data_IF_487571552043
#
_entry.id   IF_487571552043
#
_cell.length_a   1.000
_cell.length_b   1.000
_cell.length_c   1.000
_cell.angle_alpha   90.00
_cell.angle_beta   90.00
_cell.angle_gamma   90.00
#
_symmetry.space_group_name_H-M   'P 1'
#
loop_
_entity.id
_entity.type
_entity.pdbx_description
1 polymer ?
#
# COMPACT_ATOMS: atom_id res chain seq x y z
N UNK A 1 -18.92 -0.67 15.49
CA UNK A 1 -18.24 -0.15 16.26
C UNK A 1 -18.47 0.11 17.72
N UNK A 2 -17.77 -0.76 18.84
CA UNK A 2 -17.89 -0.71 20.12
C UNK A 2 -17.29 0.08 20.85
N UNK A 3 -18.56 1.27 21.25
CA UNK A 3 -18.10 2.61 22.19
C UNK A 3 -18.26 1.59 23.51
N UNK A 4 -16.71 2.23 24.02
CA UNK A 4 -16.68 1.84 25.91
C UNK A 4 -16.94 2.95 26.70
N UNK A 5 -17.26 2.64 28.03
CA UNK A 5 -17.87 3.69 29.05
C UNK A 5 -16.32 3.71 29.84
N UNK A 6 -15.96 4.55 30.37
CA UNK A 6 -15.05 4.63 31.52
C UNK A 6 -14.23 3.58 32.34
N UNK A 7 -14.96 2.47 32.75
CA UNK A 7 -14.62 1.91 33.61
C UNK A 7 -13.88 1.00 32.58
N UNK A 8 -14.33 0.45 31.33
CA UNK A 8 -14.20 -0.59 30.35
C UNK A 8 -12.39 -0.05 29.88
N UNK A 9 -12.48 1.09 29.50
CA UNK A 9 -11.87 2.32 28.74
C UNK A 9 -10.54 1.76 29.19
N UNK A 10 -10.25 1.83 31.50
CA UNK A 10 -9.66 1.75 31.62
C UNK A 10 -9.00 0.45 32.13
N UNK A 11 -10.02 -0.35 31.86
CA UNK A 11 -9.45 -1.88 32.31
C UNK A 11 -8.41 -2.17 30.57
N UNK A 12 -9.40 -1.58 29.12
CA UNK A 12 -8.43 -1.87 27.77
C UNK A 12 -7.50 -1.65 28.35
N UNK A 13 -6.99 0.16 28.76
CA UNK A 13 -5.58 0.66 28.91
C UNK A 13 -4.66 -0.05 29.77
N UNK A 14 -5.14 -0.50 30.68
CA UNK A 14 -4.50 -1.39 32.06
C UNK A 14 -4.09 -2.80 31.04
N UNK A 15 -5.03 -3.48 30.41
CA UNK A 15 -4.49 -4.41 29.38
C UNK A 15 -3.38 -3.92 28.67
N UNK A 16 -2.83 -2.78 28.41
CA UNK A 16 -1.85 -2.18 27.10
C UNK A 16 -2.47 -2.05 25.59
N UNK A 17 -3.57 -1.84 25.66
CA UNK A 17 -4.47 -1.27 24.39
C UNK A 17 -4.79 0.54 24.20
N UNK A 18 -4.07 0.45 23.20
CA UNK A 18 -4.55 2.61 22.93
C UNK A 18 -6.02 2.53 22.98
N UNK A 19 -6.23 3.66 23.31
CA UNK A 19 -7.34 4.27 23.61
C UNK A 19 -7.64 5.81 23.18
N UNK A 20 -8.64 5.81 22.35
CA UNK A 20 -9.43 6.74 22.15
C UNK A 20 -10.47 7.60 22.57
N UNK A 21 -10.94 8.94 22.76
CA UNK A 21 -11.58 9.69 23.72
C UNK A 21 -12.63 10.78 22.73
N UNK A 22 -13.50 10.93 22.99
CA UNK A 22 -14.13 12.44 22.57
C UNK A 22 -15.12 12.49 23.66
N UNK A 23 -15.63 13.38 23.31
CA UNK A 23 -17.03 13.99 23.96
C UNK A 23 -17.77 13.88 23.19
N UNK A 24 -19.30 13.53 23.50
CA UNK A 24 -20.40 13.02 22.98
C UNK A 24 -21.27 14.33 22.90
N UNK A 25 -21.56 14.37 21.60
CA UNK A 25 -22.40 15.95 20.54
C UNK A 25 -21.53 16.44 20.66
N UNK A 26 -20.09 16.17 20.53
CA UNK A 26 -18.90 17.35 19.95
C UNK A 26 -18.80 16.44 18.53
N UNK A 27 -18.82 17.20 17.30
CA UNK A 27 -18.44 16.82 16.04
C UNK A 27 -17.09 16.55 15.82
N UNK A 28 -16.24 16.97 16.71
CA UNK A 28 -14.93 16.46 16.84
C UNK A 28 -14.65 15.18 16.37
N UNK A 29 -14.05 14.56 16.01
CA UNK A 29 -13.26 12.73 16.06
C UNK A 29 -12.83 12.51 17.40
N UNK A 30 -12.57 10.89 17.35
CA UNK A 30 -11.96 10.21 18.19
C UNK A 30 -10.57 10.64 18.55
N UNK A 31 -10.20 11.35 19.85
CA UNK A 31 -8.61 11.94 20.25
C UNK A 31 -7.78 10.41 20.76
N UNK A 32 -6.56 10.51 20.94
CA UNK A 32 -6.02 9.99 21.86
C UNK A 32 -6.35 10.50 22.97
N UNK A 33 -6.40 9.77 23.76
CA UNK A 33 -6.41 9.20 25.22
C UNK A 33 -5.79 10.22 26.56
N UNK A 34 -4.32 10.54 25.66
CA UNK A 34 -2.99 11.56 26.18
C UNK A 34 -3.38 12.87 26.02
N UNK A 35 -4.53 12.97 25.19
CA UNK A 35 -4.66 14.52 25.41
C UNK A 35 -5.50 14.99 26.49
N UNK A 36 -6.02 14.19 26.87
CA UNK A 36 -6.90 14.38 27.98
C UNK A 36 -6.83 13.83 29.32
N UNK A 37 -7.25 14.87 30.49
CA UNK A 37 -7.16 14.91 31.81
C UNK A 37 -7.50 13.32 32.38
N UNK A 38 -6.96 12.53 33.23
CA UNK A 38 -7.87 11.29 33.94
C UNK A 38 -9.05 11.73 34.53
N UNK A 39 -9.40 12.97 34.57
CA UNK A 39 -10.89 12.68 35.22
C UNK A 39 -11.95 12.08 34.22
N UNK A 40 -11.54 12.24 32.89
CA UNK A 40 -12.43 12.07 32.21
C UNK A 40 -13.34 10.31 31.96
N UNK A 41 -12.36 9.81 32.70
CA UNK A 41 -12.76 8.00 32.99
C UNK A 41 -14.57 8.46 33.92
N UNK A 42 -14.76 9.20 34.90
CA UNK A 42 -15.37 9.24 35.29
C UNK A 42 -16.43 9.86 35.12
N UNK A 43 -16.71 10.90 33.80
CA UNK A 43 -17.31 11.83 33.15
C UNK A 43 -18.03 11.28 32.17
N UNK A 44 -19.30 11.01 31.97
CA UNK A 44 -20.12 10.51 31.77
C UNK A 44 -20.83 10.98 29.93
N UNK A 45 -19.90 12.53 30.11
CA UNK A 45 -19.87 13.22 29.13
C UNK A 45 -19.09 12.74 28.08
N UNK A 46 -18.12 11.64 28.55
CA UNK A 46 -16.88 11.00 27.66
C UNK A 46 -17.43 9.54 27.38
N UNK A 47 -16.94 9.42 25.50
CA UNK A 47 -17.07 8.15 25.12
C UNK A 47 -15.50 7.69 24.68
N UNK A 48 -15.84 6.17 24.98
CA UNK A 48 -14.11 6.12 24.59
C UNK A 48 -14.49 4.99 23.56
N UNK A 49 -12.99 4.45 22.97
CA UNK A 49 -12.99 3.29 21.95
C UNK A 49 -11.37 2.80 22.10
N UNK A 50 -11.28 1.42 21.84
CA UNK A 50 -9.92 0.80 21.17
C UNK A 50 -9.51 1.76 19.61
N UNK A 51 -8.19 2.50 20.04
CA UNK A 51 -8.24 2.96 19.21
C UNK A 51 -8.14 2.00 17.30
N UNK A 52 -8.39 2.14 16.66
CA UNK A 52 -8.18 1.56 15.35
C UNK A 52 -6.76 1.94 14.83
N UNK A 53 -6.39 0.72 14.36
CA UNK A 53 -5.09 0.60 13.80
C UNK A 53 -5.27 0.45 12.23
N UNK A 54 -4.51 1.29 11.61
CA UNK A 54 -4.86 1.63 10.00
C UNK A 54 -3.31 0.55 9.36
N UNK A 55 -3.38 0.30 8.37
CA UNK A 55 -2.21 0.38 7.19
C UNK A 55 -3.05 0.65 6.04
N UNK A 56 -1.94 1.01 4.99
CA UNK A 56 -1.86 1.53 3.87
C UNK A 56 -2.06 0.58 2.76
N UNK A 57 -3.18 0.65 1.77
CA UNK A 57 -2.74 -0.33 0.42
C UNK A 57 -3.38 0.99 -0.60
N UNK A 58 -2.33 0.87 -1.68
CA UNK A 58 -2.25 1.99 -2.02
C UNK A 58 -2.16 3.22 -1.85
N UNK A 59 -3.21 3.94 -1.93
CA UNK A 59 -3.52 5.62 -1.46
C UNK A 59 -4.60 5.79 0.00
N UNK A 60 -5.10 4.03 0.46
CA UNK A 60 -6.13 4.33 0.72
C UNK A 60 -5.72 3.69 2.63
N UNK A 61 -6.07 4.38 3.66
CA UNK A 61 -5.97 4.11 5.27
C UNK A 61 -6.92 2.60 4.93
N UNK A 62 -6.72 1.81 5.00
CA UNK A 62 -7.37 0.59 5.43
C UNK A 62 -7.40 0.21 7.19
N UNK A 63 -8.12 -0.11 7.67
CA UNK A 63 -8.99 -0.94 8.99
C UNK A 63 -8.03 -2.05 9.30
N UNK A 64 -6.89 -1.86 10.19
CA UNK A 64 -6.78 -3.13 10.44
C UNK A 64 -7.63 -4.58 10.88
N UNK A 65 -7.50 -6.05 10.21
CA UNK A 65 -8.36 -7.00 10.06
C UNK A 65 -7.91 -7.76 11.99
N UNK A 66 -8.96 -8.62 12.66
CA UNK A 66 -8.67 -9.00 13.86
C UNK A 66 -7.55 -9.92 13.93
N UNK A 67 -6.83 -9.88 14.64
CA UNK A 67 -5.52 -10.84 14.84
C UNK A 67 -5.68 -12.45 15.82
N UNK A 68 -6.74 -11.88 16.74
CA UNK A 68 -7.43 -13.02 17.30
C UNK A 68 -9.02 -13.43 17.40
N UNK A 69 -8.90 -14.63 17.48
CA UNK A 69 -10.52 -15.45 17.25
C UNK A 69 -11.35 -14.76 17.73
N UNK A 70 -12.57 -14.55 17.40
CA UNK A 70 -13.25 -13.91 18.41
C UNK A 70 -14.27 -15.18 19.29
N UNK A 71 -14.82 -14.77 20.10
CA UNK A 71 -16.08 -16.04 20.23
C UNK A 71 -16.56 -16.47 19.41
N UNK A 72 -17.29 -17.94 19.22
CA UNK A 72 -18.38 -18.78 18.71
C UNK A 72 -19.08 -17.96 18.41
N UNK A 73 -19.82 -17.94 17.35
CA UNK A 73 -21.24 -17.36 16.80
C UNK A 73 -21.08 -15.36 16.40
N UNK A 74 -19.63 -15.02 17.26
CA UNK A 74 -19.85 -13.69 17.04
C UNK A 74 -20.17 -13.10 15.34
N UNK A 75 -20.78 -12.38 14.97
CA UNK A 75 -21.10 -12.13 13.70
C UNK A 75 -19.37 -11.07 13.35
N UNK A 76 -18.97 -11.17 11.75
CA UNK A 76 -17.77 -10.82 11.65
C UNK A 76 -17.89 -10.51 9.98
N UNK A 77 -17.23 -10.05 9.43
CA UNK A 77 -17.47 -9.93 8.39
C UNK A 77 -15.62 -9.49 7.31
N UNK A 78 -16.24 -10.17 5.84
CA UNK A 78 -15.13 -10.14 4.89
C UNK A 78 -15.19 -9.10 3.86
N UNK A 79 -14.08 -8.97 3.50
CA UNK A 79 -14.18 -7.84 2.40
C UNK A 79 -14.57 -8.74 0.77
N UNK A 80 -15.53 -7.80 -0.05
CA UNK A 80 -16.13 -8.74 -1.06
C UNK A 80 -15.45 -8.26 -2.18
N UNK A 81 -14.98 -8.61 -3.51
CA UNK A 81 -14.96 -7.67 -4.52
C UNK A 81 -15.51 -9.02 -5.54
N UNK A 82 -16.08 -9.79 -5.47
CA UNK A 82 -16.88 -10.72 -6.53
C UNK A 82 -18.52 -10.23 -6.51
N UNK A 83 -18.80 -9.54 -5.77
CA UNK A 83 -20.17 -8.73 -5.36
C UNK A 83 -20.34 -7.69 -5.64
N UNK A 84 -21.70 -7.03 -5.40
CA UNK A 84 -21.67 -6.13 -5.92
C UNK A 84 -22.18 -5.51 -4.17
N UNK A 85 -22.09 -6.26 -3.49
CA UNK A 85 -21.93 -5.68 -2.00
C UNK A 85 -20.04 -6.10 -1.54
N UNK A 86 -19.67 -5.08 -0.97
CA UNK A 86 -18.32 -4.93 -1.06
C UNK A 86 -17.67 -5.58 0.54
N UNK A 87 -19.01 -6.38 1.02
CA UNK A 87 -18.71 -6.78 2.10
C UNK A 87 -19.58 -8.12 2.28
N UNK A 88 -18.90 -9.05 2.62
CA UNK A 88 -19.93 -10.21 3.31
C UNK A 88 -19.84 -11.02 4.81
N UNK A 89 -21.11 -11.42 5.02
CA UNK A 89 -21.48 -11.03 6.36
C UNK A 89 -20.99 -12.63 6.64
N UNK A 90 -20.73 -13.32 8.33
CA UNK A 90 -20.88 -14.52 8.60
C UNK A 90 -20.70 -14.97 10.07
N UNK A 91 -21.52 -15.46 10.46
CA UNK A 91 -20.85 -15.66 11.84
C UNK A 91 -20.21 -16.87 12.21
N UNK A 92 -18.96 -16.49 13.03
CA UNK A 92 -17.76 -17.44 12.95
C UNK A 92 -18.48 -18.69 13.69
N UNK A 93 -17.32 -19.54 13.45
CA UNK A 93 -17.64 -20.86 13.80
C UNK A 93 -16.49 -21.27 13.96
N UNK A 94 -15.02 -21.00 14.65
CA UNK A 94 -13.85 -21.26 14.58
C UNK A 94 -13.51 -22.84 13.37
N UNK A 95 -13.99 -22.71 13.00
CA UNK A 95 -14.03 -23.91 11.34
C UNK A 95 -12.40 -23.19 10.58
N UNK A 96 -11.57 -23.96 10.38
CA UNK A 96 -10.56 -24.12 9.46
C UNK A 96 -10.20 -22.99 8.17
N UNK A 97 -11.55 -23.18 7.89
CA UNK A 97 -12.23 -22.07 6.71
C UNK A 97 -12.03 -20.40 7.38
N UNK A 98 -12.44 -20.05 8.41
CA UNK A 98 -12.39 -19.13 9.20
C UNK A 98 -11.00 -18.62 9.88
N UNK A 99 -10.16 -19.42 10.36
CA UNK A 99 -9.38 -19.24 10.87
C UNK A 99 -8.31 -18.94 9.96
N UNK A 100 -8.16 -19.52 8.75
CA UNK A 100 -7.85 -19.32 7.42
C UNK A 100 -8.08 -17.93 6.84
N UNK A 101 -9.32 -17.71 6.79
CA UNK A 101 -9.43 -16.14 6.46
C UNK A 101 -8.94 -15.06 7.45
N UNK A 102 -8.93 -15.04 8.56
CA UNK A 102 -8.20 -14.62 9.74
C UNK A 102 -6.98 -14.13 9.48
N UNK A 103 -6.21 -15.49 9.22
CA UNK A 103 -4.50 -15.60 9.18
C UNK A 103 -4.19 -14.35 7.77
N UNK A 104 -5.08 -14.54 6.74
CA UNK A 104 -4.80 -13.94 5.86
C UNK A 104 -5.58 -12.22 5.98
N UNK A 105 -5.89 -12.08 7.12
CA UNK A 105 -6.06 -10.27 7.35
C UNK A 105 -7.32 -10.13 6.80
N UNK A 106 -8.06 -11.09 6.26
CA UNK A 106 -9.50 -10.71 5.81
C UNK A 106 -10.71 -10.57 6.77
N UNK A 107 -10.62 -10.55 8.27
CA UNK A 107 -12.03 -10.87 9.28
C UNK A 107 -11.81 -9.54 9.51
N UNK A 108 -13.10 -9.44 9.62
CA UNK A 108 -13.38 -7.81 10.42
C UNK A 108 -14.79 -7.64 11.18
N UNK A 109 -14.70 -7.15 12.60
CA UNK A 109 -15.91 -7.00 13.11
C UNK A 109 -16.66 -5.70 12.66
N UNK A 110 -16.75 -5.27 12.07
CA UNK A 110 -17.49 -3.66 11.72
C UNK A 110 -16.92 -3.80 9.66
N UNK A 111 -18.37 -3.92 9.81
CA UNK A 111 -19.15 -3.70 8.52
C UNK A 111 -18.20 -3.24 7.28
N UNK A 112 -18.28 -1.79 7.91
CA UNK A 112 -17.69 -0.82 6.69
C UNK A 112 -16.03 -0.76 6.89
N UNK A 113 -15.36 -1.61 8.04
CA UNK A 113 -14.17 -1.65 8.16
C UNK A 113 -13.65 -3.04 6.50
N UNK A 114 -14.42 -3.49 6.69
CA UNK A 114 -14.62 -4.38 5.40
C UNK A 114 -14.63 -4.11 4.16
N UNK A 115 -15.86 -3.00 3.99
CA UNK A 115 -16.20 -2.35 2.84
C UNK A 115 -14.75 -1.53 2.42
N UNK A 116 -14.21 -0.51 3.25
CA UNK A 116 -12.99 -0.08 3.08
C UNK A 116 -11.72 -1.13 2.60
N UNK A 117 -11.94 -2.15 3.08
CA UNK A 117 -10.78 -2.98 2.50
C UNK A 117 -11.31 -3.61 1.50
N UNK A 118 -11.94 -4.20 0.68
CA UNK A 118 -12.35 -4.14 -0.11
C UNK A 118 -12.52 -3.23 -1.40
N UNK A 119 -12.78 -1.79 -0.99
CA UNK A 119 -12.55 -1.02 -1.93
C UNK A 119 -10.96 -0.63 -2.14
N UNK A 120 -10.22 -0.81 -1.17
CA UNK A 120 -8.92 -0.41 -1.21
C UNK A 120 -8.25 -1.51 -2.21
N UNK A 121 -8.74 -3.08 -2.00
CA UNK A 121 -8.37 -3.69 -3.16
C UNK A 121 -8.80 -3.60 -4.54
N UNK A 122 -10.17 -3.15 -4.65
CA UNK A 122 -10.66 -2.63 -5.84
C UNK A 122 -9.96 -1.46 -6.74
N UNK A 123 -9.37 -0.40 -5.88
CA UNK A 123 -8.93 0.84 -6.60
C UNK A 123 -7.14 0.25 -6.80
N UNK A 124 -6.53 -0.50 -5.96
CA UNK A 124 -5.68 -0.80 -6.15
C UNK A 124 -5.00 -1.35 -7.49
N UNK A 125 -6.17 -2.77 -7.81
CA UNK A 125 -6.38 -3.38 -8.82
C UNK A 125 -6.85 -2.46 -9.84
N UNK A 126 -6.56 -1.49 -9.60
CA UNK A 126 -7.33 0.03 -11.23
C UNK A 126 -8.88 -0.09 -11.40
N UNK A 127 -9.25 -1.03 -10.50
CA UNK A 127 -10.88 -1.27 -10.31
C UNK A 127 -11.46 -0.10 -9.94
N UNK A 128 -12.89 -0.09 -10.61
CA UNK A 128 -13.99 0.90 -9.80
C UNK A 128 -15.12 0.14 -9.24
N UNK A 129 -15.97 1.41 -8.42
CA UNK A 129 -17.16 0.90 -7.28
C UNK A 129 -17.99 2.21 -7.60
N UNK A 130 -18.91 2.55 -7.59
CA UNK A 130 -19.45 2.95 -7.36
C UNK A 130 -20.36 3.68 -5.81
N UNK A 131 -20.07 4.61 -5.35
CA UNK A 131 -19.76 4.96 -4.15
C UNK A 131 -21.03 5.94 -2.85
N UNK A 132 -22.16 5.63 -2.53
CA UNK A 132 -23.45 5.87 -2.85
C UNK A 132 -23.46 6.74 -1.21
N UNK A 133 -22.20 7.14 -0.13
CA UNK A 133 -22.29 7.89 0.70
C UNK A 133 -21.06 9.14 0.20
N UNK A 134 -21.22 10.07 -0.16
CA UNK A 134 -21.28 11.89 -0.41
C UNK A 134 -21.54 12.37 -1.53
N UNK A 135 -22.83 12.69 -1.41
CA UNK A 135 -22.98 14.27 -2.49
C UNK A 135 -21.98 15.21 -1.61
N UNK A 136 -21.26 15.76 -1.93
CA UNK A 136 -20.70 16.93 -2.26
C UNK A 136 -19.30 17.04 -3.00
N UNK A 137 -19.69 17.38 -4.22
CA UNK A 137 -19.55 18.49 -4.86
C UNK A 137 -20.07 18.76 -6.79
N UNK A 138 -19.98 19.69 -6.99
CA UNK A 138 -20.70 19.91 -7.78
C UNK A 138 -20.15 20.04 -9.03
N UNK A 139 -21.13 19.20 -10.00
CA UNK A 139 -20.86 19.33 -11.72
C UNK A 139 -22.12 18.66 -11.99
N UNK A 140 -22.65 20.10 -12.75
CA UNK A 140 -24.27 19.65 -13.85
C UNK A 140 -23.74 19.48 -14.95
N UNK A 141 -24.41 18.37 -15.01
CA UNK A 141 -24.66 18.10 -16.48
C UNK A 141 -26.07 16.76 -16.61
N UNK A 142 -27.28 17.94 -16.59
CA UNK A 142 -28.53 17.22 -17.64
C UNK A 142 -28.35 16.24 -18.44
N UNK A 143 -28.52 14.84 -18.68
CA UNK A 143 -29.92 14.51 -19.19
C UNK A 143 -29.80 12.84 -19.72
N UNK A 144 -30.59 11.99 -18.93
CA UNK A 144 -31.98 12.19 -19.59
C UNK A 144 -32.22 10.54 -19.04
N UNK A 145 -33.84 10.83 -18.45
CA UNK A 145 -34.74 9.78 -17.66
C UNK A 145 -34.79 8.64 -18.96
N UNK A 146 -35.07 7.64 -18.64
CA UNK A 146 -35.66 6.78 -19.32
C UNK A 146 -36.03 5.48 -18.43
N UNK A 147 -37.14 5.26 -17.56
CA UNK A 147 -38.05 4.78 -16.91
C UNK A 147 -38.40 3.39 -17.74
N UNK A 148 -38.00 2.19 -17.33
CA UNK A 148 -39.23 1.18 -17.77
C UNK A 148 -39.04 0.03 -17.15
N UNK A 149 -39.57 -0.22 -16.04
CA UNK A 149 -40.03 -1.52 -14.97
C UNK A 149 -40.89 -2.73 -15.93
N UNK A 150 -39.89 -3.77 -15.89
CA UNK A 150 -40.67 -4.85 -16.42
C UNK A 150 -40.32 -6.11 -15.06
N UNK A 151 -40.92 -6.36 -14.02
CA UNK A 151 -40.91 -7.12 -12.75
C UNK A 151 -42.11 -8.49 -14.31
N UNK A 152 -41.16 -9.48 -14.15
CA UNK A 152 -42.48 -10.71 -14.76
C UNK A 152 -41.83 -11.51 -13.75
N UNK A 153 -42.40 -11.63 -12.72
CA UNK A 153 -42.33 -12.98 -11.34
C UNK A 153 -43.85 -14.11 -12.20
N UNK A 154 -43.61 -15.23 -12.80
CA UNK A 154 -44.05 -16.15 -12.70
C UNK A 154 -43.64 -17.90 -11.67
N UNK A 155 -44.51 -18.72 -11.59
CA UNK A 155 -44.16 -19.44 -10.50
C UNK A 155 -43.62 -21.02 -10.90
N UNK A 156 -42.92 -21.74 -9.90
CA UNK A 156 -43.30 -23.12 -10.09
C UNK A 156 -43.78 -23.90 -10.50
N UNK A 157 -42.97 -25.37 -11.13
CA UNK A 157 -43.60 -26.34 -11.26
C UNK A 157 -42.78 -27.06 -11.19
N UNK A 158 -42.47 -28.43 -10.19
CA UNK A 158 -41.74 -29.44 -9.87
C UNK A 158 -41.32 -30.82 -10.65
N UNK A 159 -40.37 -31.31 -9.98
CA UNK A 159 -39.36 -32.15 -9.81
C UNK A 159 -39.90 -33.79 -10.80
N UNK A 160 -38.97 -34.17 -11.40
CA UNK A 160 -39.10 -35.61 -11.37
C UNK A 160 -37.98 -36.11 -11.96
N UNK A 161 -36.69 -36.77 -11.44
CA UNK A 161 -35.94 -38.03 -11.12
C UNK A 161 -35.93 -38.79 -12.44
N UNK A 162 -34.68 -38.58 -13.05
CA UNK A 162 -34.16 -39.95 -13.64
C UNK A 162 -32.54 -39.67 -14.58
N UNK A 163 -32.09 -40.82 -13.74
CA UNK A 163 -30.26 -41.05 -13.27
C UNK A 163 -29.72 -41.77 -14.95
N UNK A 164 -28.58 -40.94 -15.22
CA UNK A 164 -27.92 -42.21 -15.82
C UNK A 164 -28.42 -42.64 -17.41
N UNK A 165 -26.97 -41.78 -18.39
CA UNK A 165 -26.39 -42.83 -19.07
C UNK A 165 -25.32 -42.33 -19.80
N UNK A 166 -24.73 -42.20 -19.38
CA UNK A 166 -22.79 -42.44 -20.22
C UNK A 166 -23.25 -43.76 -20.91
N UNK A 167 -22.64 -43.90 -22.02
CA UNK A 167 -22.18 -44.79 -22.79
C UNK A 167 -22.09 -44.81 -24.31
N UNK A 168 -20.98 -44.07 -25.01
CA UNK A 168 -19.82 -45.14 -25.74
C UNK A 168 -20.40 -45.23 -26.90
N UNK A 169 -20.07 -44.24 -27.92
CA UNK A 169 -20.40 -45.01 -29.36
C UNK A 169 -18.87 -45.37 -30.16
N UNK A 170 -19.01 -46.64 -30.19
CA UNK A 170 -17.90 -47.68 -30.52
C UNK A 170 -18.20 -47.94 -32.07
N UNK A 171 -17.75 -47.25 -33.16
CA UNK A 171 -17.92 -47.70 -34.13
C UNK A 171 -17.15 -48.57 -35.12
N UNK A 172 -17.32 -49.55 -34.91
CA UNK A 172 -16.46 -50.61 -35.79
C UNK A 172 -16.75 -50.59 -37.01
N UNK A 173 -15.81 -49.98 -38.43
CA UNK A 173 -15.86 -50.71 -39.67
C UNK A 173 -15.35 -51.09 -40.30
N UNK A 174 -15.12 -52.56 -40.38
CA UNK A 174 -14.25 -53.84 -40.61
C UNK A 174 -13.54 -53.03 -42.18
N UNK A 175 -12.35 -53.73 -42.55
CA UNK A 175 -11.55 -53.17 -43.61
C UNK A 175 -11.99 -53.31 -45.05
N UNK A 176 -11.52 -52.50 -45.81
CA UNK A 176 -10.85 -52.68 -47.29
C UNK A 176 -10.28 -51.10 -47.88
N UNK A 177 -9.04 -51.19 -47.83
CA UNK A 177 -7.71 -50.52 -48.74
C UNK A 177 -8.05 -49.97 -49.16
N UNK A 178 -7.32 -48.25 -49.14
CA UNK A 178 -7.19 -46.94 -49.68
C UNK A 178 -6.88 -46.04 -49.08
N UNK A 179 -6.95 -46.05 -47.48
CA UNK A 179 -6.31 -45.00 -46.53
C UNK A 179 -4.91 -44.82 -46.53
N UNK A 180 -3.85 -44.71 -47.11
CA UNK A 180 -2.33 -44.33 -46.95
C UNK A 180 -2.40 -42.88 -47.28
N UNK A 181 -3.01 -42.52 -48.65
CA UNK A 181 -2.80 -41.39 -49.36
C UNK A 181 -3.13 -40.05 -48.64
N UNK A 182 -4.92 -40.06 -48.30
CA UNK A 182 -5.09 -39.19 -47.08
C UNK A 182 -4.76 -38.82 -45.85
N UNK A 183 -4.08 -39.71 -45.34
CA UNK A 183 -3.65 -39.97 -43.61
C UNK A 183 -2.07 -39.45 -44.01
N UNK A 184 -1.38 -39.10 -44.99
CA UNK A 184 0.03 -38.65 -45.47
C UNK A 184 -0.65 -37.09 -46.07
N UNK A 185 -1.39 -36.38 -46.67
CA UNK A 185 -1.81 -35.65 -46.75
C UNK A 185 -2.07 -34.63 -46.21
N UNK A 186 -3.18 -35.23 -44.56
CA UNK A 186 -3.18 -34.32 -43.64
C UNK A 186 -2.08 -34.51 -42.42
N UNK A 187 -1.36 -35.00 -42.29
CA UNK A 187 -0.05 -34.64 -42.09
C UNK A 187 1.12 -34.05 -42.40
N UNK A 188 0.98 -34.23 -44.12
CA UNK A 188 1.66 -32.99 -45.01
C UNK A 188 0.94 -31.51 -44.43
N UNK A 189 0.34 -31.83 -44.40
CA UNK A 189 -0.76 -29.76 -44.34
C UNK A 189 -0.80 -29.41 -42.94
N UNK A 190 -1.01 -30.42 -42.05
CA UNK A 190 -0.62 -30.23 -40.21
C UNK A 190 0.66 -29.86 -40.16
N UNK A 191 1.71 -30.86 -40.89
CA UNK A 191 3.07 -30.42 -40.78
C UNK A 191 3.67 -28.55 -41.56
N UNK A 192 2.97 -28.59 -42.74
CA UNK A 192 2.74 -26.97 -42.90
C UNK A 192 2.29 -25.89 -42.42
N UNK A 193 1.43 -26.14 -41.81
CA UNK A 193 0.05 -25.52 -40.06
C UNK A 193 1.38 -25.01 -39.24
N UNK A 194 1.67 -26.25 -38.82
CA UNK A 194 2.57 -25.73 -37.86
C UNK A 194 3.82 -25.32 -38.09
N UNK A 195 4.58 -25.12 -39.41
CA UNK A 195 6.03 -24.43 -39.59
C UNK A 195 5.12 -22.97 -40.15
N UNK A 196 4.23 -22.91 -40.33
CA UNK A 196 3.53 -21.32 -40.46
C UNK A 196 3.52 -20.17 -39.05
N UNK A 197 2.91 -21.51 -38.56
CA UNK A 197 2.99 -20.60 -36.61
C UNK A 197 3.92 -20.68 -36.32
N UNK A 198 5.22 -21.13 -36.25
CA UNK A 198 6.16 -21.47 -35.80
C UNK A 198 7.48 -19.95 -36.47
N UNK A 199 6.81 -20.20 -37.70
CA UNK A 199 7.60 -18.79 -38.30
C UNK A 199 6.73 -17.13 -38.39
N UNK A 200 5.01 -17.65 -38.27
CA UNK A 200 4.73 -16.21 -37.90
C UNK A 200 4.78 -15.83 -36.70
N UNK A 201 5.13 -16.94 -35.47
CA UNK A 201 4.98 -16.82 -34.01
C UNK A 201 6.53 -16.09 -33.99
N UNK A 202 7.57 -16.44 -34.46
CA UNK A 202 8.93 -16.29 -34.43
C UNK A 202 8.75 -14.20 -35.45
N UNK A 203 8.26 -14.44 -36.30
CA UNK A 203 8.39 -12.43 -36.53
C UNK A 203 7.69 -12.02 -35.73
N UNK A 204 6.24 -12.41 -35.10
CA UNK A 204 5.39 -11.11 -34.16
C UNK A 204 6.55 -11.30 -32.75
N UNK A 205 7.11 -12.09 -32.84
CA UNK A 205 8.30 -11.87 -30.87
C UNK A 205 9.06 -11.08 -31.66
N UNK A 206 10.18 -11.25 -32.62
CA UNK A 206 11.09 -10.24 -33.27
C UNK A 206 10.26 -8.69 -33.21
N UNK A 207 9.09 -8.33 -33.86
CA UNK A 207 8.55 -7.27 -33.87
C UNK A 207 8.32 -6.37 -32.68
N UNK A 208 7.50 -7.53 -31.74
CA UNK A 208 7.29 -7.21 -30.41
C UNK A 208 8.54 -6.36 -29.63
N UNK A 209 9.75 -7.45 -29.63
CA UNK A 209 11.10 -7.46 -28.88
C UNK A 209 11.97 -6.39 -29.58
N UNK A 210 11.40 -5.41 -30.92
CA UNK A 210 12.39 -4.73 -31.77
C UNK A 210 11.40 -3.14 -30.80
N UNK A 211 9.84 -3.85 -31.21
CA UNK A 211 9.24 -1.83 -30.63
C UNK A 211 9.46 -1.79 -28.75
N UNK A 212 9.69 -2.76 -28.00
CA UNK A 212 9.68 -2.98 -26.74
C UNK A 212 10.97 -2.01 -26.52
N UNK A 213 12.29 -2.32 -27.29
CA UNK A 213 13.71 -1.85 -26.96
C UNK A 213 13.86 -0.75 -27.36
N UNK A 214 12.77 0.05 -28.71
CA UNK A 214 13.01 1.33 -29.11
C UNK A 214 12.24 2.26 -27.78
N UNK A 215 10.89 1.79 -27.23
CA UNK A 215 10.29 2.38 -26.71
C UNK A 215 11.25 2.44 -25.27
N UNK A 216 12.09 1.46 -24.83
CA UNK A 216 13.09 1.47 -23.43
C UNK A 216 14.21 2.29 -23.89
N UNK A 217 14.76 2.31 -24.43
CA UNK A 217 15.76 3.81 -25.00
C UNK A 217 14.87 4.97 -24.70
N UNK A 218 14.19 5.22 -25.15
CA UNK A 218 13.48 6.56 -25.15
C UNK A 218 13.12 7.18 -23.46
N UNK A 219 12.35 6.09 -22.62
CA UNK A 219 12.17 6.45 -21.50
C UNK A 219 13.50 6.40 -20.80
N UNK A 220 14.64 5.45 -20.63
CA UNK A 220 15.38 5.82 -20.31
C UNK A 220 16.34 7.06 -20.35
N UNK A 221 15.89 7.39 -21.66
CA UNK A 221 16.90 8.72 -22.03
C UNK A 221 16.02 9.92 -21.22
N UNK A 222 14.39 9.87 -21.62
CA UNK A 222 13.76 10.63 -20.50
C UNK A 222 14.22 10.81 -18.90
N UNK A 223 14.26 9.91 -18.39
CA UNK A 223 14.75 9.43 -16.78
C UNK A 223 15.85 10.44 -17.01
N UNK A 224 16.82 10.38 -17.56
CA UNK A 224 18.34 10.53 -17.28
C UNK A 224 18.30 12.14 -17.43
N UNK A 225 17.19 12.59 -18.60
CA UNK A 225 16.91 13.95 -18.47
C UNK A 225 16.37 14.76 -17.95
N UNK A 226 15.19 13.88 -16.62
CA UNK A 226 14.20 14.17 -15.92
C UNK A 226 15.26 15.16 -15.05
N UNK A 227 14.82 16.53 -14.34
CA UNK A 227 15.43 17.20 -13.37
C UNK A 227 14.20 17.29 -12.27
N UNK A 228 13.25 16.73 -12.12
CA UNK A 228 12.59 16.56 -10.70
C UNK A 228 12.19 15.27 -10.45
N UNK A 229 12.04 14.94 -9.11
CA UNK A 229 11.52 13.48 -8.84
C UNK A 229 10.04 13.20 -9.77
N UNK A 230 9.48 13.89 -9.82
CA UNK A 230 8.19 13.83 -10.43
C UNK A 230 8.02 13.77 -12.18
N UNK A 231 8.76 14.61 -12.81
CA UNK A 231 9.39 14.18 -14.69
C UNK A 231 9.96 12.88 -14.27
N UNK A 232 10.96 12.50 -13.48
CA UNK A 232 11.44 10.72 -13.30
C UNK A 232 10.28 9.64 -12.97
N UNK A 233 9.75 10.18 -11.94
CA UNK A 233 8.25 9.00 -11.38
C UNK A 233 7.16 8.88 -12.76
N UNK A 234 6.84 10.10 -13.09
CA UNK A 234 5.92 10.09 -14.13
C UNK A 234 6.28 9.31 -16.03
N UNK A 235 7.35 8.55 -15.97
CA UNK A 235 8.11 7.44 -17.10
C UNK A 235 7.35 5.95 -16.80
N UNK A 236 6.92 6.08 -15.73
CA UNK A 236 6.50 4.71 -15.16
C UNK A 236 5.16 4.70 -15.43
N UNK A 237 4.05 5.67 -15.85
CA UNK A 237 2.94 5.59 -16.78
C UNK A 237 2.97 4.69 -18.09
N UNK A 238 3.95 4.66 -18.88
CA UNK A 238 4.45 4.73 -20.40
C UNK A 238 4.75 2.99 -20.33
N UNK A 239 4.99 2.57 -19.24
CA UNK A 239 5.56 0.92 -18.89
C UNK A 239 4.17 0.00 -18.55
N UNK A 240 3.19 0.62 -18.46
CA UNK A 240 1.34 -0.10 -18.53
C UNK A 240 1.17 -1.04 -18.74
N UNK A 241 1.37 -1.30 -19.90
CA UNK A 241 1.35 -2.69 -21.01
C UNK A 241 2.63 -3.74 -20.79
N UNK A 242 3.68 -3.35 -20.43
CA UNK A 242 4.84 -3.88 -20.28
C UNK A 242 4.91 -5.25 -19.16
N UNK A 243 5.48 -6.19 -19.17
CA UNK A 243 6.07 -8.02 -18.39
C UNK A 243 6.92 -6.75 -17.17
N UNK A 244 6.51 -7.62 -16.73
CA UNK A 244 7.43 -7.21 -14.98
C UNK A 244 9.22 -7.44 -15.20
N UNK A 245 9.74 -7.51 -16.09
CA UNK A 245 11.04 -8.14 -17.02
C UNK A 245 11.03 -7.05 -17.62
N UNK A 246 10.23 -6.66 -18.68
CA UNK A 246 10.32 -5.35 -19.72
C UNK A 246 10.74 -4.32 -18.87
N UNK A 247 9.81 -4.30 -17.17
CA UNK A 247 9.74 -2.69 -16.75
C UNK A 247 10.69 -2.70 -15.79
N UNK A 248 11.57 -3.80 -15.23
CA UNK A 248 12.76 -3.52 -13.93
C UNK A 248 13.56 -2.46 -14.90
N UNK A 249 14.65 -2.74 -16.20
CA UNK A 249 15.21 -1.49 -16.55
C UNK A 249 14.55 -0.19 -16.26
N UNK A 250 13.49 0.55 -16.43
CA UNK A 250 12.95 1.58 -16.25
C UNK A 250 12.77 1.69 -14.72
N UNK A 251 12.48 0.88 -14.29
CA UNK A 251 12.37 1.07 -12.38
C UNK A 251 13.95 1.42 -11.45
N UNK A 252 15.01 0.81 -12.06
CA UNK A 252 15.97 0.77 -11.91
C UNK A 252 16.75 2.28 -11.70
N UNK A 253 16.49 2.87 -13.22
CA UNK A 253 16.86 4.10 -13.78
C UNK A 253 16.27 5.15 -12.88
N UNK A 254 14.85 4.91 -12.81
CA UNK A 254 13.65 5.92 -11.91
C UNK A 254 14.67 6.17 -10.62
N UNK A 255 14.80 4.96 -9.87
CA UNK A 255 15.01 5.26 -8.50
C UNK A 255 16.66 5.32 -8.72
N UNK A 256 17.38 5.39 -9.63
CA UNK A 256 18.98 5.94 -9.35
C UNK A 256 18.67 7.23 -9.57
N UNK A 257 18.12 8.00 -10.51
CA UNK A 257 17.62 9.29 -11.13
C UNK A 257 17.21 10.02 -9.46
N UNK A 258 16.07 9.21 -8.90
CA UNK A 258 15.81 10.14 -7.95
C UNK A 258 16.79 10.12 -6.20
N UNK A 259 17.95 9.03 -6.21
CA UNK A 259 18.88 9.26 -5.57
C UNK A 259 19.65 10.45 -6.18
N UNK A 260 19.78 10.47 -7.34
CA UNK A 260 20.85 12.20 -7.54
C UNK A 260 20.03 12.80 -7.75
N UNK A 261 18.92 13.25 -8.04
CA UNK A 261 17.96 14.47 -7.56
C UNK A 261 18.11 15.12 -6.43
N UNK A 262 17.77 13.80 -5.34
CA UNK A 262 18.20 14.42 -3.82
C UNK A 262 19.76 14.56 -3.15
N UNK A 263 20.43 14.07 -4.15
CA UNK A 263 21.72 14.28 -4.06
C UNK A 263 22.23 16.20 -4.10
N UNK A 264 21.56 16.27 -5.02
CA UNK A 264 21.33 17.33 -6.19
C UNK A 264 20.97 18.73 -5.18
N UNK A 265 19.54 18.24 -5.15
CA UNK A 265 18.38 19.27 -3.72
C UNK A 265 19.31 19.57 -2.07
N UNK A 266 19.98 18.76 -1.57
CA UNK A 266 20.55 19.02 -0.45
C UNK A 266 22.14 19.69 -1.31
N UNK A 267 22.16 21.16 -1.03
CA UNK A 267 23.45 21.66 -1.19
C UNK A 267 24.44 20.81 -1.06
N UNK A 268 25.22 20.72 -1.48
CA UNK A 268 27.10 20.35 -0.70
C UNK A 268 27.24 20.90 -0.14
N UNK A 269 27.18 20.51 1.19
CA UNK A 269 27.30 20.94 2.53
C UNK A 269 29.10 20.64 2.50
N UNK A 270 30.47 21.42 2.05
CA UNK A 270 31.16 21.10 2.51
C UNK A 270 31.19 20.96 3.83
N UNK A 271 31.65 19.85 4.28
CA UNK A 271 31.36 19.37 5.62
C UNK A 271 32.08 20.37 6.73
N UNK A 272 31.26 21.25 6.85
CA UNK A 272 31.04 21.58 8.12
C UNK A 272 31.42 21.15 9.07
N UNK A 273 32.71 21.22 9.83
CA UNK A 273 33.14 20.12 11.15
C UNK A 273 32.23 19.86 12.00
N UNK A 274 31.93 19.12 12.96
CA UNK A 274 30.82 19.26 14.07
C UNK A 274 31.25 19.82 15.26
N UNK A 275 30.24 20.73 14.95
CA UNK A 275 30.14 21.72 16.88
C UNK A 275 31.35 21.68 17.55
N UNK A 276 31.20 20.18 18.25
CA UNK A 276 32.07 19.65 18.79
C UNK A 276 33.53 20.00 18.76
N UNK A 277 34.02 19.50 17.16
CA UNK A 277 35.34 19.78 16.75
C UNK A 277 35.47 21.13 16.55
N UNK A 278 34.23 21.90 16.54
CA UNK A 278 34.22 23.22 15.92
C UNK A 278 35.12 23.69 17.10
N UNK A 279 34.15 23.62 18.71
CA UNK A 279 34.28 23.69 19.98
C UNK A 279 35.55 23.67 20.39
N UNK A 280 36.43 22.18 20.22
CA UNK A 280 37.30 21.74 20.65
C UNK A 280 38.76 22.59 19.38
N UNK A 281 38.15 23.59 18.40
CA UNK A 281 39.27 23.86 17.78
C UNK A 281 39.46 25.25 17.68
N UNK A 282 38.45 25.82 18.49
CA UNK A 282 38.33 27.36 18.51
C UNK A 282 39.30 28.00 19.04
N UNK A 283 39.87 28.84 17.73
CA UNK A 283 41.53 29.51 18.32
C UNK A 283 41.31 30.85 19.38
N UNK A 284 40.55 31.23 19.67
CA UNK A 284 40.14 32.47 20.79
C UNK A 284 39.25 32.19 21.66
N UNK A 285 39.06 32.56 22.62
CA UNK A 285 37.83 33.25 23.61
C UNK A 285 36.12 33.73 22.85
N UNK A 286 36.65 34.54 21.63
CA UNK A 286 35.62 35.21 21.03
C UNK A 286 34.68 34.19 20.35
N UNK A 287 35.63 33.19 20.13
CA UNK A 287 34.91 32.18 18.46
C UNK A 287 34.40 31.40 19.67
N UNK A 288 35.08 30.82 20.72
CA UNK A 288 34.22 29.97 21.59
C UNK A 288 33.07 30.57 22.29
N UNK A 289 33.00 31.82 22.17
CA UNK A 289 31.99 32.60 22.93
C UNK A 289 30.90 32.05 22.13
N UNK A 290 30.91 32.45 20.62
CA UNK A 290 30.03 32.05 19.36
C UNK A 290 29.38 30.97 19.32
N UNK A 291 30.50 29.94 19.80
CA UNK A 291 30.06 28.53 19.59
C UNK A 291 29.40 28.23 20.91
N UNK A 292 29.66 28.80 22.08
CA UNK A 292 28.39 28.22 23.11
C UNK A 292 27.44 28.94 23.11
N UNK A 293 26.51 30.08 22.20
CA UNK A 293 25.71 30.53 21.66
C UNK A 293 24.76 29.18 20.92
N UNK A 294 25.68 28.81 19.93
CA UNK A 294 25.28 27.49 18.88
C UNK A 294 25.02 26.20 20.01
N UNK A 295 25.42 26.06 21.06
CA UNK A 295 25.24 25.07 22.19
C UNK A 295 23.90 25.64 22.61
N UNK A 296 23.58 26.36 22.71
CA UNK A 296 22.18 26.74 23.82
C UNK A 296 21.22 26.58 22.49
N UNK A 297 21.53 26.57 21.56
CA UNK A 297 20.44 26.27 20.12
C UNK A 297 20.30 24.67 19.95
N UNK A 298 21.33 23.76 20.71
CA UNK A 298 20.74 22.29 20.31
C UNK A 298 19.89 21.97 21.22
N UNK A 299 19.47 20.74 21.21
CA UNK A 299 18.55 20.06 22.33
C UNK A 299 18.94 19.73 23.33
N UNK A 300 18.00 19.72 24.40
CA UNK A 300 18.18 19.74 25.98
C UNK A 300 19.33 18.41 26.35
N UNK A 301 19.57 17.80 25.49
CA UNK A 301 20.19 16.29 26.50
C UNK A 301 21.23 16.46 25.47
N UNK A 302 22.12 16.83 24.63
CA UNK A 302 23.13 17.29 24.27
C UNK A 302 23.82 18.28 24.65
N UNK A 303 23.11 19.16 25.15
CA UNK A 303 23.89 20.70 25.78
C UNK A 303 25.07 20.07 26.70
N UNK A 304 24.40 19.78 27.80
CA UNK A 304 25.82 18.71 28.88
C UNK A 304 26.63 18.63 28.42
N UNK A 305 27.11 17.87 27.26
CA UNK A 305 28.12 17.01 26.98
C UNK A 305 28.52 18.48 26.02
N UNK A 306 27.89 19.08 25.16
CA UNK A 306 28.69 20.19 24.36
C UNK A 306 29.35 21.13 25.32
N UNK A 307 28.34 21.47 26.23
CA UNK A 307 29.16 22.66 27.39
C UNK A 307 30.39 22.25 28.18
N UNK A 308 30.11 20.55 28.51
CA UNK A 308 31.88 20.00 29.14
C UNK A 308 32.85 20.09 28.12
N UNK A 309 32.93 20.52 26.58
CA UNK A 309 33.96 20.84 26.04
C UNK A 309 34.31 22.10 25.72
N UNK A 310 32.84 22.73 26.11
CA UNK A 310 33.05 24.51 25.93
C UNK A 310 34.16 25.03 27.44
N UNK A 311 33.59 24.10 28.66
CA UNK A 311 34.46 24.37 29.67
C UNK A 311 35.60 23.78 29.65
N UNK A 312 36.28 22.59 28.94
CA UNK A 312 37.69 22.08 28.28
C UNK A 312 38.44 23.25 27.62
N UNK A 313 37.59 23.77 26.72
CA UNK A 313 38.32 24.50 25.72
C UNK A 313 38.43 25.91 26.46
N UNK A 314 38.10 26.46 27.14
CA UNK A 314 37.88 27.98 27.26
C UNK A 314 38.81 27.78 28.81
N UNK A 315 39.41 26.49 29.00
CA UNK A 315 40.21 26.60 30.38
C UNK A 315 41.75 26.52 29.65
N UNK A 316 41.78 25.73 28.57
CA UNK A 316 42.99 25.66 27.16
C UNK A 316 43.52 26.99 27.04
N UNK A 317 42.36 28.03 26.22
CA UNK A 317 42.65 29.12 25.97
C UNK A 317 43.10 30.14 26.86
N UNK A 318 42.93 29.59 27.84
CA UNK A 318 43.39 30.87 29.13
C UNK A 318 44.84 30.56 29.89
N UNK A 319 44.64 29.34 29.50
CA UNK A 319 46.12 28.93 29.70
C UNK A 319 47.38 28.83 28.97
N UNK A 320 46.97 29.31 27.42
CA UNK A 320 47.91 30.01 26.04
C UNK A 320 48.10 28.27 25.57
N UNK A 321 46.95 27.48 25.48
CA UNK A 321 47.14 26.34 24.73
C UNK A 321 46.22 27.11 23.26
N UNK A 322 47.45 26.93 21.90
CA UNK A 322 46.70 27.13 21.07
C UNK A 322 45.80 26.24 20.04
N UNK A 323 45.62 26.15 19.22
CA UNK A 323 44.33 25.11 18.77
C UNK A 323 45.16 23.68 17.97
N UNK A 324 44.73 22.81 18.63
CA UNK A 324 44.98 21.28 18.66
C UNK A 324 45.54 20.91 17.17
N UNK A 325 46.99 21.28 16.53
CA UNK A 325 47.17 20.33 15.78
C UNK A 325 48.69 21.74 14.59
N UNK A 326 48.70 23.25 14.88
CA UNK A 326 49.87 23.95 14.69
C UNK A 326 51.28 23.11 15.04
N UNK A 327 51.80 23.11 14.07
CA UNK A 327 53.31 22.63 14.50
C UNK A 327 53.99 23.75 15.15
N UNK A 328 54.76 23.36 15.91
CA UNK A 328 55.76 24.58 16.84
C UNK A 328 56.72 25.16 15.88
#
# INVERSE_FOLDING_TARGET
MKILNGNEAFAAMAAGQNIECRLIHQDHGFQDIKQFTATVYFDPRYEFRVAIKFFTIGEMQVPEAIQEAPAKGVQCFAPSILTEELSKSFKWKSSNSDLMLMERGQVHLIQEHAEIHAQALIKISLGSFENTQNSTSNDVVEKTFDSQSNIQITEQGSVTTVKETLSKDFIETDSVDEDGDLKIKELQRLQVEAENLIKNGIGQQVEDDHEHQEHLEILLNDIALAKTPIEANAQIKYTKSWTQEQRKPVMQAINKRLIELKAMEEPKSEETPSLMVQIQNAPDLTALDVLEIDVGSRHPDIQPKLMGYVKKRRFELENGAGPVGAPL
#
